data_IF_710101473548
#
_entry.id   IF_710101473548
#
_cell.length_a   1.000
_cell.length_b   1.000
_cell.length_c   1.000
_cell.angle_alpha   90.00
_cell.angle_beta   90.00
_cell.angle_gamma   90.00
#
_symmetry.space_group_name_H-M   'P 1'
#
loop_
_entity.id
_entity.type
_entity.pdbx_description
1 polymer ?
#
# COMPACT_ATOMS: atom_id res chain seq x y z
N UNK A 1 -37.96 -64.97 -15.30
CA UNK A 1 -38.68 -64.33 -13.49
C UNK A 1 -37.36 -64.21 -12.74
N UNK A 2 -36.46 -63.51 -13.45
CA UNK A 2 -34.99 -63.42 -12.43
C UNK A 2 -34.43 -62.35 -13.36
N UNK A 3 -34.79 -60.70 -13.49
CA UNK A 3 -34.16 -59.69 -14.10
C UNK A 3 -34.58 -58.53 -13.47
N UNK A 4 -34.96 -57.33 -12.40
CA UNK A 4 -35.69 -56.51 -12.27
C UNK A 4 -35.50 -56.09 -10.59
N UNK A 5 -34.07 -56.56 -10.32
CA UNK A 5 -33.45 -55.44 -9.23
C UNK A 5 -32.35 -55.04 -8.74
N UNK A 6 -31.73 -54.54 -10.44
CA UNK A 6 -30.30 -54.20 -10.08
C UNK A 6 -30.16 -52.51 -10.43
N UNK A 7 -31.24 -52.19 -10.95
CA UNK A 7 -31.44 -50.81 -11.95
C UNK A 7 -31.56 -49.51 -10.79
N UNK A 8 -32.40 -49.82 -9.95
CA UNK A 8 -32.68 -49.21 -8.82
C UNK A 8 -31.48 -47.99 -7.89
N UNK A 9 -30.40 -49.40 -7.67
CA UNK A 9 -29.65 -48.80 -6.31
C UNK A 9 -28.48 -48.17 -7.10
N UNK A 10 -27.69 -47.96 -8.65
CA UNK A 10 -26.90 -46.99 -8.86
C UNK A 10 -27.48 -45.49 -9.39
N UNK A 11 -28.84 -45.25 -9.31
CA UNK A 11 -29.29 -43.82 -9.70
C UNK A 11 -29.47 -42.68 -8.70
N UNK A 12 -29.73 -43.74 -7.25
CA UNK A 12 -29.80 -43.22 -5.98
C UNK A 12 -28.43 -42.77 -5.80
N UNK A 13 -27.02 -43.17 -5.35
CA UNK A 13 -25.54 -43.03 -5.40
C UNK A 13 -25.37 -41.87 -6.18
N UNK A 14 -25.61 -41.73 -7.56
CA UNK A 14 -25.12 -40.51 -7.88
C UNK A 14 -25.84 -39.10 -7.75
N UNK A 15 -27.28 -39.42 -7.48
CA UNK A 15 -28.08 -38.25 -7.05
C UNK A 15 -27.25 -37.61 -5.41
N UNK A 16 -27.17 -38.02 -4.98
CA UNK A 16 -26.66 -37.86 -3.64
C UNK A 16 -25.28 -37.46 -3.58
N UNK A 17 -24.51 -37.75 -4.45
CA UNK A 17 -22.97 -37.20 -4.65
C UNK A 17 -22.94 -35.92 -5.83
N UNK A 18 -24.17 -35.93 -6.12
CA UNK A 18 -24.23 -33.97 -7.19
C UNK A 18 -24.87 -33.73 -5.96
N UNK A 19 -25.64 -33.95 -5.15
CA UNK A 19 -26.43 -33.02 -3.85
C UNK A 19 -25.14 -32.29 -2.89
N UNK A 20 -24.18 -33.57 -2.94
CA UNK A 20 -23.62 -32.98 -2.06
C UNK A 20 -22.36 -32.23 -2.46
N UNK A 21 -22.18 -32.18 -3.48
CA UNK A 21 -20.85 -31.61 -4.49
C UNK A 21 -21.57 -30.01 -4.77
N UNK A 22 -22.74 -30.15 -4.68
CA UNK A 22 -23.53 -28.61 -5.14
C UNK A 22 -23.57 -28.08 -3.55
N UNK A 23 -24.27 -29.03 -2.20
CA UNK A 23 -23.98 -27.84 -1.01
C UNK A 23 -22.53 -27.59 -1.06
N UNK A 24 -21.74 -28.66 -1.02
CA UNK A 24 -19.94 -27.83 -0.93
C UNK A 24 -20.01 -26.23 -2.01
N UNK A 25 -20.29 -26.78 -3.02
CA UNK A 25 -19.93 -25.80 -3.73
C UNK A 25 -21.05 -24.52 -3.13
N UNK A 26 -22.16 -24.56 -2.99
CA UNK A 26 -22.91 -23.28 -2.72
C UNK A 26 -22.23 -23.07 -1.05
N UNK A 27 -22.20 -23.79 -0.17
CA UNK A 27 -21.65 -23.51 0.92
C UNK A 27 -20.20 -23.05 0.97
N UNK A 28 -19.12 -22.89 -0.03
CA UNK A 28 -17.71 -22.12 -0.17
C UNK A 28 -17.83 -20.86 -0.95
N UNK A 29 -18.97 -20.88 -2.07
CA UNK A 29 -19.17 -19.81 -1.82
C UNK A 29 -19.88 -18.89 -1.56
N UNK A 30 -20.60 -19.41 -0.30
CA UNK A 30 -20.92 -18.33 0.64
C UNK A 30 -20.35 -18.00 1.55
N UNK A 31 -19.42 -18.78 1.62
CA UNK A 31 -18.42 -18.62 2.74
C UNK A 31 -17.48 -17.50 2.09
N UNK A 32 -17.19 -17.45 0.57
CA UNK A 32 -16.09 -16.67 0.26
C UNK A 32 -16.98 -15.14 -0.08
N UNK A 33 -18.49 -15.36 -0.31
CA UNK A 33 -19.81 -13.93 -0.53
C UNK A 33 -19.10 -13.39 1.37
N UNK A 34 -19.22 -13.76 2.30
CA UNK A 34 -19.64 -13.18 3.03
C UNK A 34 -18.35 -13.07 3.64
N UNK A 35 -16.76 -13.23 3.20
CA UNK A 35 -15.71 -12.85 3.61
C UNK A 35 -15.64 -11.25 3.18
N UNK A 36 -16.03 -10.90 2.02
CA UNK A 36 -15.61 -9.71 1.53
C UNK A 36 -16.61 -8.35 1.50
N UNK A 37 -17.58 -8.83 2.98
CA UNK A 37 -18.58 -7.42 2.84
C UNK A 37 -18.24 -6.69 4.17
N UNK A 38 -16.95 -6.57 4.55
CA UNK A 38 -17.11 -6.26 6.03
C UNK A 38 -15.45 -5.77 6.21
N UNK A 39 -14.49 -6.13 5.92
CA UNK A 39 -13.40 -6.19 6.13
C UNK A 39 -12.93 -5.02 6.37
N UNK A 40 -12.27 -4.25 8.09
CA UNK A 40 -12.18 -3.16 8.11
C UNK A 40 -10.57 -3.77 8.44
N UNK A 41 -9.14 -2.29 7.86
CA UNK A 41 -8.14 -2.67 7.93
C UNK A 41 -8.14 -1.75 9.13
N UNK A 42 -7.66 -2.34 10.44
CA UNK A 42 -7.63 -1.41 11.80
C UNK A 42 -6.37 -2.75 12.74
N UNK A 43 -4.91 -1.75 12.11
CA UNK A 43 -3.50 -1.98 12.07
C UNK A 43 -3.80 -1.95 13.81
N UNK A 44 -2.75 -2.96 14.34
CA UNK A 44 -2.81 -3.32 15.71
C UNK A 44 -1.47 -3.28 16.36
N UNK A 45 -0.79 -2.87 17.31
CA UNK A 45 0.15 -3.17 18.27
C UNK A 45 0.51 -3.43 19.44
N UNK A 46 0.12 -4.63 20.13
CA UNK A 46 -0.24 -4.66 21.67
C UNK A 46 -0.93 -3.83 22.38
N UNK A 47 -2.50 -3.85 21.71
CA UNK A 47 -3.65 -3.45 21.80
C UNK A 47 -3.79 -2.21 21.70
N UNK A 48 -2.73 -1.34 21.03
CA UNK A 48 -2.94 0.08 20.30
C UNK A 48 -3.03 0.08 19.22
N UNK A 49 -3.81 1.27 18.80
CA UNK A 49 -4.02 1.39 16.90
C UNK A 49 -2.68 1.90 16.60
N UNK A 50 -2.32 1.56 15.46
CA UNK A 50 -0.89 2.06 15.22
C UNK A 50 -1.41 2.86 13.65
N UNK A 51 -2.44 3.15 13.33
CA UNK A 51 -2.96 3.58 11.52
C UNK A 51 -2.00 4.96 11.29
N UNK A 52 -1.75 5.26 11.99
CA UNK A 52 -0.53 6.83 11.18
C UNK A 52 0.65 6.28 10.91
N UNK A 53 0.96 5.27 9.96
CA UNK A 53 1.53 4.63 9.46
C UNK A 53 2.63 5.61 8.14
N UNK A 54 3.81 5.27 7.90
CA UNK A 54 4.86 6.23 6.94
C UNK A 54 5.03 4.95 5.75
N UNK A 55 5.71 5.42 4.26
CA UNK A 55 5.70 4.98 3.68
C UNK A 55 7.33 4.69 3.53
N UNK A 56 8.11 3.46 3.73
CA UNK A 56 9.34 3.11 3.84
C UNK A 56 9.85 2.66 2.73
N UNK A 57 10.85 3.49 2.31
CA UNK A 57 12.64 2.86 1.27
C UNK A 57 13.30 2.69 2.37
N UNK A 58 13.98 1.36 2.17
CA UNK A 58 15.64 1.25 3.28
C UNK A 58 16.50 1.83 2.41
N UNK A 59 16.54 2.20 0.88
CA UNK A 59 17.42 2.57 0.11
C UNK A 59 18.64 3.57 0.57
N UNK A 60 20.00 3.95 0.96
CA UNK A 60 20.78 4.49 1.11
C UNK A 60 21.56 5.22 0.33
N UNK A 61 22.10 6.61 0.14
CA UNK A 61 22.36 7.13 -0.84
C UNK A 61 23.98 6.22 -1.81
N UNK A 62 23.26 6.28 -3.31
CA UNK A 62 23.91 5.53 -3.82
C UNK A 62 23.63 3.31 -4.58
N UNK A 63 22.25 3.48 -3.12
CA UNK A 63 21.50 2.35 -3.20
C UNK A 63 20.07 2.99 -4.25
N UNK A 64 19.25 1.94 -5.14
CA UNK A 64 18.45 1.92 -5.55
C UNK A 64 17.61 0.56 -5.82
N UNK A 65 16.38 0.33 -6.16
CA UNK A 65 15.70 -0.79 -6.39
C UNK A 65 16.20 -1.22 -7.99
N UNK A 66 16.40 0.05 -8.79
CA UNK A 66 16.64 -0.41 -10.19
C UNK A 66 18.33 -1.22 -10.04
N UNK A 67 18.89 -0.75 -9.07
CA UNK A 67 20.30 -1.34 -9.07
C UNK A 67 20.47 -2.84 -8.27
N UNK A 68 19.04 -3.55 -7.94
CA UNK A 68 18.87 -4.76 -6.79
C UNK A 68 19.55 -4.39 -5.75
N UNK A 69 19.58 -3.16 -5.15
CA UNK A 69 20.54 -2.92 -3.99
C UNK A 69 19.93 -3.89 -2.77
N UNK A 70 20.14 -4.45 -2.06
CA UNK A 70 20.02 -5.07 -0.84
C UNK A 70 20.60 -4.53 0.56
N UNK A 71 20.01 -4.12 1.15
CA UNK A 71 20.39 -2.76 2.12
C UNK A 71 20.84 -3.56 3.04
N UNK A 72 21.97 -3.05 3.78
CA UNK A 72 22.38 -3.97 5.14
C UNK A 72 21.84 -3.73 6.39
N UNK A 73 21.88 -5.08 7.20
CA UNK A 73 20.76 -4.95 8.25
C UNK A 73 20.97 -3.80 8.99
N UNK A 74 22.10 -3.63 9.53
CA UNK A 74 22.41 -1.93 10.32
C UNK A 74 22.11 -1.49 9.78
N UNK A 75 21.72 -1.09 8.42
CA UNK A 75 21.05 0.76 7.85
C UNK A 75 19.36 -0.04 8.21
N UNK A 76 18.93 -0.46 8.14
CA UNK A 76 17.95 -1.18 8.13
C UNK A 76 17.61 -1.30 9.79
N UNK A 77 17.98 -1.59 10.86
CA UNK A 77 17.98 -1.46 12.27
C UNK A 77 17.68 -0.16 12.43
N UNK A 78 19.28 0.72 12.01
CA UNK A 78 19.25 2.27 11.93
C UNK A 78 17.71 2.76 11.78
N UNK A 79 17.16 2.42 10.54
CA UNK A 79 16.14 3.33 10.45
C UNK A 79 15.12 2.92 10.92
N UNK A 80 14.40 1.55 11.76
CA UNK A 80 13.67 1.12 12.15
C UNK A 80 13.56 1.73 13.82
N UNK A 81 14.45 1.91 14.44
CA UNK A 81 14.91 2.46 15.16
C UNK A 81 14.86 3.96 15.95
N UNK A 82 15.20 4.47 14.63
CA UNK A 82 14.77 6.25 14.06
C UNK A 82 13.33 6.23 14.23
N UNK A 83 12.47 5.70 13.21
CA UNK A 83 11.33 5.57 13.22
C UNK A 83 10.54 5.58 14.50
N UNK A 84 10.44 4.39 15.34
CA UNK A 84 10.20 3.72 16.87
C UNK A 84 10.00 4.36 17.81
N UNK A 85 11.45 5.32 18.03
CA UNK A 85 12.43 5.66 19.04
C UNK A 85 11.52 7.15 19.93
N UNK A 86 10.99 7.64 19.15
CA UNK A 86 9.65 8.78 19.59
C UNK A 86 8.43 8.20 20.19
N UNK A 87 8.44 8.39 21.30
CA UNK A 87 6.89 8.02 21.99
C UNK A 87 5.87 9.12 21.54
N UNK A 88 6.03 9.85 20.90
CA UNK A 88 5.05 11.27 20.10
C UNK A 88 4.57 10.96 18.69
N UNK A 89 6.02 10.13 18.22
CA UNK A 89 5.90 10.56 16.88
C UNK A 89 6.23 8.95 16.15
N UNK A 90 6.33 8.11 16.89
CA UNK A 90 6.42 6.36 16.40
C UNK A 90 5.81 5.87 15.60
N UNK A 91 6.21 6.15 14.56
CA UNK A 91 6.15 5.13 13.06
C UNK A 91 6.14 3.56 13.40
N UNK A 92 5.07 3.16 13.96
CA UNK A 92 4.77 1.32 14.34
C UNK A 92 4.32 0.45 12.79
N UNK A 93 4.15 1.53 11.71
CA UNK A 93 3.45 1.19 10.37
C UNK A 93 3.99 1.97 9.81
N UNK A 94 4.70 0.38 8.67
CA UNK A 94 5.04 1.55 7.26
C UNK A 94 4.71 0.43 6.43
N UNK A 95 4.78 1.11 4.86
CA UNK A 95 4.44 0.63 3.79
C UNK A 95 5.43 0.22 2.87
N UNK A 96 5.63 -0.73 2.46
CA UNK A 96 6.80 -1.22 1.39
C UNK A 96 6.15 -1.30 0.09
N UNK A 97 7.00 -1.61 -1.14
CA UNK A 97 6.10 -1.56 -2.37
C UNK A 97 6.89 -2.24 -3.35
N UNK A 98 7.44 -3.74 -2.70
CA UNK A 98 7.93 -4.69 -3.49
C UNK A 98 7.83 -5.63 -2.75
N UNK A 99 7.61 -7.15 -3.47
CA UNK A 99 8.03 -7.95 -3.07
C UNK A 99 9.03 -8.61 -3.42
N UNK A 100 10.72 -8.38 -2.80
CA UNK A 100 12.25 -8.52 -3.29
C UNK A 100 13.09 -8.93 -1.44
N UNK A 101 14.12 -9.20 -2.39
CA UNK A 101 15.56 -9.31 -1.30
C UNK A 101 15.50 -7.98 -0.44
N UNK A 102 15.65 -7.06 -1.24
CA UNK A 102 15.56 -5.85 0.16
C UNK A 102 14.50 -5.69 1.06
N UNK A 103 12.98 -5.93 0.41
CA UNK A 103 11.70 -6.12 1.49
C UNK A 103 12.15 -7.50 2.73
N UNK A 104 12.52 -8.97 1.76
CA UNK A 104 12.55 -9.47 2.67
C UNK A 104 13.93 -9.34 4.23
N UNK A 105 14.74 -8.58 3.72
CA UNK A 105 15.60 -8.10 4.68
C UNK A 105 15.25 -7.01 5.50
N UNK A 106 13.99 -6.39 5.43
CA UNK A 106 13.37 -5.53 6.32
C UNK A 106 12.93 -6.16 7.01
N UNK A 107 12.03 -7.42 6.75
CA UNK A 107 10.81 -8.65 7.13
C UNK A 107 12.26 -9.24 8.50
N UNK A 108 12.89 -9.40 7.96
CA UNK A 108 14.13 -10.43 8.36
C UNK A 108 14.57 -9.65 9.76
N UNK A 109 15.17 -8.21 9.37
CA UNK A 109 15.54 -7.45 10.27
C UNK A 109 14.48 -7.22 11.60
N UNK A 110 13.30 -7.05 11.26
CA UNK A 110 12.23 -6.34 12.12
C UNK A 110 12.34 -7.77 13.16
N UNK A 111 12.04 -9.15 12.46
CA UNK A 111 12.02 -10.50 13.44
C UNK A 111 13.18 -10.41 14.18
N UNK A 112 14.06 -10.43 13.67
CA UNK A 112 15.68 -11.05 14.33
C UNK A 112 15.29 -10.08 15.46
N UNK A 113 15.36 -8.49 15.66
CA UNK A 113 15.38 -7.64 16.91
C UNK A 113 14.24 -7.59 17.26
N UNK A 114 12.71 -7.93 17.00
CA UNK A 114 11.84 -7.77 17.71
C UNK A 114 11.19 -6.84 17.81
N UNK A 115 11.27 -5.99 16.50
CA UNK A 115 10.69 -4.55 16.71
C UNK A 115 9.17 -4.23 16.26
N UNK A 116 8.95 -3.12 17.12
CA UNK A 116 7.67 -3.06 17.29
C UNK A 116 6.78 -2.26 16.31
N UNK A 117 7.20 -3.25 14.71
CA UNK A 117 6.81 -2.23 13.64
C UNK A 117 6.22 -3.84 12.73
N UNK A 118 4.88 -3.01 12.48
CA UNK A 118 3.92 -3.92 11.44
C UNK A 118 4.07 -3.61 9.94
N UNK A 119 3.66 -4.48 9.34
CA UNK A 119 4.16 -3.70 7.63
C UNK A 119 2.97 -3.83 6.91
N UNK A 120 2.69 -3.21 5.72
CA UNK A 120 1.77 -3.34 4.70
C UNK A 120 2.57 -3.67 3.71
N UNK A 121 2.49 -5.21 3.21
CA UNK A 121 3.46 -5.80 2.42
C UNK A 121 3.15 -5.23 0.80
N UNK A 122 3.94 -4.60 -0.49
CA UNK A 122 3.50 -4.33 -1.63
C UNK A 122 4.25 -5.49 -2.15
N UNK A 123 3.60 -5.86 -3.45
CA UNK A 123 4.11 -6.37 -4.63
C UNK A 123 4.22 -5.38 -5.65
N UNK A 124 4.99 -5.33 -6.43
CA UNK A 124 5.07 -4.12 -7.69
C UNK A 124 4.99 -4.64 -8.91
N UNK A 125 3.55 -4.30 -9.18
CA UNK A 125 3.09 -4.94 -11.08
C UNK A 125 3.65 -3.45 -11.72
N UNK A 126 3.68 -4.12 -12.84
CA UNK A 126 4.12 -2.87 -14.04
C UNK A 126 3.90 -3.26 -15.22
N UNK A 127 3.55 -2.87 -16.49
CA UNK A 127 3.49 -3.58 -17.72
C UNK A 127 4.88 -3.28 -18.45
N UNK A 128 5.79 -2.49 -17.90
CA UNK A 128 7.71 -2.51 -18.28
C UNK A 128 7.49 -4.09 -17.35
N UNK A 129 7.35 -5.07 -16.69
CA UNK A 129 7.21 -5.93 -16.78
C UNK A 129 6.98 -7.17 -17.13
N UNK A 130 7.37 -8.57 -17.57
CA UNK A 130 6.91 -9.58 -18.26
C UNK A 130 5.75 -10.22 -17.13
N UNK A 131 5.07 -11.05 -18.15
CA UNK A 131 3.75 -11.80 -17.46
C UNK A 131 4.58 -12.46 -15.56
N UNK A 132 5.56 -12.92 -16.60
CA UNK A 132 6.62 -13.78 -15.17
C UNK A 132 7.12 -13.60 -13.88
N UNK A 133 7.19 -12.28 -14.75
CA UNK A 133 7.76 -11.26 -13.35
C UNK A 133 7.05 -10.28 -12.44
N UNK A 134 5.94 -10.21 -13.10
CA UNK A 134 4.34 -9.93 -12.38
C UNK A 134 4.07 -10.86 -11.55
N UNK A 135 3.81 -12.45 -12.34
CA UNK A 135 3.64 -13.44 -11.23
C UNK A 135 4.37 -13.86 -10.31
N UNK A 136 6.09 -14.08 -10.89
CA UNK A 136 6.85 -13.84 -9.67
C UNK A 136 6.59 -12.43 -8.10
N UNK A 137 6.09 -11.38 -8.49
CA UNK A 137 5.93 -10.60 -7.55
C UNK A 137 4.99 -11.12 -6.71
N UNK A 138 3.81 -11.71 -7.41
CA UNK A 138 2.40 -12.22 -6.42
C UNK A 138 3.32 -13.37 -5.53
N UNK A 139 3.60 -14.87 -6.18
CA UNK A 139 4.31 -15.63 -5.45
C UNK A 139 5.33 -15.26 -4.10
N UNK A 140 5.77 -14.52 -4.45
CA UNK A 140 6.90 -13.83 -3.48
C UNK A 140 6.15 -13.19 -2.25
N UNK A 141 4.94 -12.11 -2.45
CA UNK A 141 4.26 -11.56 -1.74
C UNK A 141 3.24 -12.44 -0.70
N UNK A 142 3.19 -13.37 -1.23
CA UNK A 142 2.42 -14.85 -0.56
C UNK A 142 3.66 -15.43 0.26
N UNK A 143 4.60 -15.92 -0.01
CA UNK A 143 5.70 -16.46 0.48
C UNK A 143 6.55 -15.35 2.07
N UNK A 144 6.20 -14.23 1.64
CA UNK A 144 7.06 -13.66 2.63
C UNK A 144 5.66 -13.35 3.28
N UNK A 145 4.08 -13.21 3.34
CA UNK A 145 3.41 -13.15 4.35
C UNK A 145 3.23 -14.78 5.31
N UNK A 146 3.36 -15.34 4.47
CA UNK A 146 3.31 -17.06 5.52
C UNK A 146 4.68 -16.77 5.97
N UNK A 147 5.68 -16.84 5.77
CA UNK A 147 6.90 -16.89 6.20
C UNK A 147 7.13 -15.59 7.81
N UNK A 148 6.39 -14.15 7.76
CA UNK A 148 6.08 -13.60 8.69
C UNK A 148 4.84 -12.99 8.81
N UNK A 149 4.32 -13.56 9.23
CA UNK A 149 2.48 -13.53 9.85
C UNK A 149 2.13 -12.50 10.68
N UNK A 150 3.16 -12.78 11.86
CA UNK A 150 3.42 -11.86 12.96
C UNK A 150 3.70 -10.26 12.65
N UNK A 151 4.11 -9.93 11.74
CA UNK A 151 4.97 -8.46 10.61
C UNK A 151 4.08 -8.14 9.82
N UNK A 152 3.71 -8.74 8.99
CA UNK A 152 2.59 -8.83 7.28
C UNK A 152 1.41 -8.44 8.10
N UNK A 153 0.55 -7.09 8.10
CA UNK A 153 -0.69 -6.80 8.31
C UNK A 153 -1.57 -6.87 7.16
N UNK A 154 -1.13 -6.30 6.94
CA UNK A 154 -1.66 -6.59 5.03
C UNK A 154 -0.59 -6.39 3.60
N UNK A 155 -1.57 -7.05 2.63
CA UNK A 155 -0.73 -6.93 1.17
C UNK A 155 -1.55 -5.79 0.37
N UNK A 156 -0.25 -5.25 -0.77
CA UNK A 156 -1.15 -4.41 -1.47
C UNK A 156 -0.47 -5.10 -2.87
N UNK A 157 -1.42 -4.97 -4.16
CA UNK A 157 -1.29 -5.20 -4.84
C UNK A 157 -0.81 -4.62 -6.04
N UNK A 158 -0.03 -3.82 -6.50
CA UNK A 158 0.32 -3.11 -7.22
C UNK A 158 0.45 -1.69 -6.64
N UNK A 159 1.03 -0.61 -7.36
CA UNK A 159 0.85 0.80 -7.02
C UNK A 159 0.94 1.84 -8.11
N UNK A 160 -0.33 2.21 -8.10
CA UNK A 160 -0.88 3.27 -9.02
C UNK A 160 -0.80 2.16 -10.68
N UNK A 161 -1.58 1.10 -10.94
CA UNK A 161 -1.23 0.73 -11.93
C UNK A 161 -2.62 0.54 -12.83
N UNK A 162 -3.49 1.68 -12.83
CA UNK A 162 -4.43 1.73 -13.26
C UNK A 162 -4.75 3.08 -13.76
N UNK A 163 -4.17 4.25 -12.83
CA UNK A 163 -4.56 5.17 -13.35
C UNK A 163 -3.72 5.94 -14.96
N UNK A 164 -4.35 6.38 -15.73
CA UNK A 164 -3.94 6.80 -16.79
C UNK A 164 -2.62 7.69 -17.28
N UNK A 165 -1.84 8.47 -16.32
CA UNK A 165 -0.88 8.54 -16.21
C UNK A 165 0.09 7.94 -16.04
N UNK A 166 0.34 6.99 -15.15
CA UNK A 166 1.02 6.26 -14.57
C UNK A 166 1.75 5.40 -15.84
N UNK A 167 3.26 5.63 -15.57
CA UNK A 167 4.02 4.83 -16.72
C UNK A 167 4.00 3.66 -17.30
N UNK A 168 4.17 3.23 -16.19
CA UNK A 168 3.68 1.60 -15.71
C UNK A 168 2.30 0.93 -15.53
N UNK A 169 1.28 1.31 -15.98
CA UNK A 169 -0.14 0.98 -15.50
C UNK A 169 -0.40 -0.25 -16.51
N UNK A 170 -1.29 -1.24 -16.02
CA UNK A 170 -1.41 -2.24 -16.80
C UNK A 170 -2.55 -1.70 -17.58
N UNK A 171 -2.88 -2.27 -18.58
CA UNK A 171 -3.94 -2.16 -19.72
C UNK A 171 -5.18 -3.16 -19.22
N UNK A 172 -6.09 -2.34 -19.15
CA UNK A 172 -7.46 -2.09 -19.12
C UNK A 172 -7.75 -4.15 -19.11
N UNK A 173 -7.24 -4.49 -19.97
CA UNK A 173 -7.72 -6.08 -20.71
C UNK A 173 -7.07 -6.71 -19.92
N UNK A 174 -6.27 -6.45 -18.88
CA UNK A 174 -5.36 -7.49 -18.16
C UNK A 174 -5.93 -7.05 -16.66
N UNK A 175 -7.11 -6.60 -16.50
CA UNK A 175 -8.16 -6.54 -15.39
C UNK A 175 -8.48 -8.07 -14.98
N UNK A 176 -8.96 -9.06 -15.96
CA UNK A 176 -9.32 -10.60 -15.24
C UNK A 176 -8.12 -10.99 -14.72
N UNK A 177 -7.05 -11.01 -14.93
CA UNK A 177 -5.80 -11.10 -14.57
C UNK A 177 -5.18 -10.88 -13.13
N UNK A 178 -5.75 -9.59 -13.44
CA UNK A 178 -5.23 -8.79 -11.98
C UNK A 178 -5.92 -9.55 -11.21
N UNK A 179 -7.42 -9.26 -11.36
CA UNK A 179 -8.29 -10.26 -10.45
C UNK A 179 -8.09 -11.16 -9.95
N UNK A 180 -7.62 -12.27 -11.08
CA UNK A 180 -7.24 -13.73 -10.80
C UNK A 180 -6.18 -13.60 -9.45
N UNK A 181 -5.15 -12.41 -9.69
CA UNK A 181 -4.42 -12.23 -8.23
C UNK A 181 -5.02 -12.59 -7.22
N UNK A 182 -5.30 -11.69 -6.81
CA UNK A 182 -6.41 -10.64 -6.06
C UNK A 182 -6.46 -12.21 -4.97
N UNK A 183 -7.64 -12.42 -5.98
CA UNK A 183 -8.31 -13.78 -5.09
C UNK A 183 -7.10 -14.79 -4.73
N UNK A 184 -6.02 -14.99 -5.89
CA UNK A 184 -5.05 -16.59 -5.56
C UNK A 184 -4.69 -15.56 -3.73
N UNK A 185 -3.84 -14.36 -3.75
CA UNK A 185 -3.71 -13.91 -2.79
C UNK A 185 -4.42 -14.02 -1.54
N UNK A 186 -5.51 -13.97 -1.38
CA UNK A 186 -6.70 -13.81 -0.57
C UNK A 186 -6.75 -15.32 -0.18
N UNK A 187 -6.97 -15.73 -1.10
CA UNK A 187 -6.43 -17.42 -0.96
C UNK A 187 -5.69 -18.29 0.48
N UNK A 188 -4.55 -17.75 -0.31
CA UNK A 188 -2.82 -18.24 0.38
C UNK A 188 -2.54 -17.38 1.32
N UNK A 189 -3.24 -16.37 2.00
CA UNK A 189 -2.62 -15.53 2.99
C UNK A 189 -3.81 -15.00 4.12
N UNK A 190 -3.83 -14.96 5.14
CA UNK A 190 -4.57 -14.63 6.39
C UNK A 190 -5.33 -12.78 6.29
N UNK A 191 -4.61 -12.30 5.76
CA UNK A 191 -4.66 -10.65 5.77
C UNK A 191 -4.73 -10.14 4.64
N UNK A 192 -5.88 -8.78 5.12
CA UNK A 192 -6.37 -8.28 4.63
C UNK A 192 -5.56 -7.82 3.04
N UNK A 193 -6.05 -7.45 1.48
CA UNK A 193 -5.73 -7.72 0.24
C UNK A 193 -6.55 -6.28 -0.30
N UNK A 194 -5.28 -5.46 -0.34
CA UNK A 194 -5.69 -4.20 -1.63
C UNK A 194 -4.83 -3.54 -2.76
N UNK A 195 -5.38 -3.16 -2.95
CA UNK A 195 -4.62 -1.85 -4.22
C UNK A 195 -4.56 -0.60 -3.74
N UNK A 196 -2.94 -0.19 -4.11
CA UNK A 196 -2.87 1.15 -4.00
C UNK A 196 -2.99 2.17 -4.97
N UNK A 197 -3.85 3.09 -5.74
CA UNK A 197 -3.87 3.68 -7.09
C UNK A 197 -4.40 5.36 -6.85
N UNK A 198 -4.54 5.95 -7.41
CA UNK A 198 -4.84 7.53 -7.53
C UNK A 198 -6.06 7.82 -7.68
N UNK A 199 -6.43 8.88 -6.93
CA UNK A 199 -7.85 9.39 -6.70
C UNK A 199 -8.67 9.33 -8.43
N UNK A 200 -7.87 9.77 -9.31
CA UNK A 200 -8.10 9.75 -10.74
C UNK A 200 -8.51 8.27 -11.27
N UNK A 201 -8.20 7.31 -10.50
CA UNK A 201 -8.58 5.92 -10.91
C UNK A 201 -9.76 5.52 -10.30
N UNK A 202 -9.66 6.16 -8.49
CA UNK A 202 -10.67 5.47 -7.92
C UNK A 202 -12.05 6.63 -8.03
N UNK A 203 -12.49 7.27 -8.88
CA UNK A 203 -13.24 7.85 -8.98
C UNK A 203 -13.91 7.31 -10.65
N UNK A 204 -13.29 6.70 -11.23
CA UNK A 204 -13.70 5.81 -12.31
C UNK A 204 -15.23 5.16 -11.90
N UNK A 205 -15.87 4.80 -12.89
CA UNK A 205 -16.80 3.79 -12.88
C UNK A 205 -16.15 2.61 -12.74
N UNK A 206 -15.16 1.61 -14.01
CA UNK A 206 -14.40 0.81 -13.56
C UNK A 206 -14.16 0.25 -12.55
N UNK A 207 -13.36 1.35 -11.77
CA UNK A 207 -12.73 0.83 -10.22
C UNK A 207 -13.59 0.23 -9.34
N UNK A 208 -14.89 0.31 -9.64
CA UNK A 208 -15.94 -0.48 -8.92
C UNK A 208 -15.75 -1.93 -8.53
N UNK A 209 -15.45 -2.41 -9.96
CA UNK A 209 -15.20 -3.90 -10.35
C UNK A 209 -14.19 -4.43 -9.55
N UNK A 210 -13.12 -3.37 -9.64
CA UNK A 210 -12.04 -3.80 -8.58
C UNK A 210 -11.77 -4.04 -7.18
N UNK A 211 -13.04 -2.60 -6.70
CA UNK A 211 -13.03 -2.43 -5.71
C UNK A 211 -14.04 -3.52 -4.41
N UNK A 212 -14.72 -4.24 -5.31
CA UNK A 212 -15.63 -5.44 -5.26
C UNK A 212 -14.79 -5.88 -5.00
N UNK A 213 -13.58 -6.60 -5.37
CA UNK A 213 -13.05 -8.01 -5.11
C UNK A 213 -12.08 -7.59 -3.93
N UNK A 214 -11.65 -5.94 -3.61
CA UNK A 214 -10.69 -5.81 -2.64
C UNK A 214 -11.07 -5.84 -1.19
N UNK A 215 -10.16 -6.02 -0.23
CA UNK A 215 -10.72 -6.20 0.95
C UNK A 215 -11.19 -4.38 1.59
N UNK A 216 -10.09 -3.72 0.98
CA UNK A 216 -10.56 -2.48 1.30
C UNK A 216 -9.62 -1.21 0.20
N UNK A 217 -9.76 -0.10 0.07
CA UNK A 217 -9.27 0.70 -0.89
C UNK A 217 -8.13 1.45 -0.12
N UNK A 218 -7.00 1.30 -0.63
CA UNK A 218 -5.27 2.79 -0.75
C UNK A 218 -5.90 3.60 -1.58
N UNK A 219 -5.87 4.89 -0.79
CA UNK A 219 -6.08 6.21 -1.49
C UNK A 219 -4.78 7.17 -1.97
N UNK A 220 -4.14 7.24 -3.18
CA UNK A 220 -3.54 7.95 -3.45
C UNK A 220 -4.03 9.45 -3.42
N UNK A 221 -3.64 10.60 -2.68
CA UNK A 221 -3.79 12.23 -2.72
C UNK A 221 -2.70 12.88 -2.48
N UNK A 222 -2.57 13.31 -3.60
CA UNK A 222 -1.05 14.49 -3.90
C UNK A 222 -2.21 15.81 -3.84
N UNK A 223 -2.44 16.73 -2.98
CA UNK A 223 -2.73 18.22 -3.09
C UNK A 223 -1.63 18.78 -3.93
N UNK A 224 -0.33 18.80 -3.23
CA UNK A 224 0.80 19.93 -3.69
C UNK A 224 0.89 19.25 -5.27
N UNK A 225 0.69 17.99 -5.93
CA UNK A 225 0.76 17.40 -7.48
C UNK A 225 -0.76 18.34 -8.29
N UNK A 226 -1.79 18.36 -7.62
CA UNK A 226 -3.05 18.80 -8.14
C UNK A 226 -3.23 19.75 -7.63
N UNK A 227 -1.68 20.73 -7.99
CA UNK A 227 -1.90 22.27 -7.94
C UNK A 227 -2.83 23.12 -6.82
N UNK A 228 -2.18 22.70 -5.82
CA UNK A 228 -3.34 23.14 -4.25
C UNK A 228 -1.82 24.01 -3.76
N UNK A 229 -2.16 24.89 -3.17
CA UNK A 229 -1.93 25.63 -2.27
C UNK A 229 -1.21 24.97 -0.76
N UNK A 230 -0.81 25.52 0.01
CA UNK A 230 -0.34 24.84 1.25
C UNK A 230 -1.64 25.30 1.86
N UNK A 231 -2.29 26.54 2.13
CA UNK A 231 -3.28 26.51 2.54
C UNK A 231 -4.52 25.74 2.24
N UNK A 232 -4.78 25.14 1.63
CA UNK A 232 -6.08 24.47 0.90
C UNK A 232 -5.94 23.34 0.88
N UNK A 233 -4.32 22.63 1.47
CA UNK A 233 -4.06 21.29 1.09
C UNK A 233 -4.41 20.51 1.74
N UNK A 234 -4.88 20.57 3.28
CA UNK A 234 -5.68 19.22 3.83
C UNK A 234 -6.94 19.40 3.59
N UNK A 235 -7.61 20.72 2.98
CA UNK A 235 -8.77 20.49 2.69
C UNK A 235 -9.73 19.92 2.02
N UNK A 236 -8.40 19.93 0.99
CA UNK A 236 -8.35 19.57 -0.51
C UNK A 236 -8.57 17.66 -0.56
N UNK A 237 -7.38 17.53 0.06
CA UNK A 237 -7.18 16.14 0.54
C UNK A 237 -8.13 15.21 1.00
N UNK A 238 -8.73 15.75 2.34
CA UNK A 238 -9.96 15.59 3.05
C UNK A 238 -11.39 15.60 2.28
N UNK A 239 -11.37 16.63 1.28
CA UNK A 239 -13.15 16.70 0.36
C UNK A 239 -12.53 15.65 -0.89
N UNK A 240 -11.71 15.01 -0.99
CA UNK A 240 -10.84 14.00 -2.17
C UNK A 240 -11.55 12.63 -1.50
N UNK A 241 -10.65 12.63 -0.34
CA UNK A 241 -10.98 11.87 0.71
C UNK A 241 -12.53 11.17 0.35
N UNK A 242 -13.47 12.03 1.18
CA UNK A 242 -14.91 12.49 1.16
C UNK A 242 -15.75 11.85 -0.18
N UNK A 243 -14.99 12.03 -1.55
CA UNK A 243 -15.46 12.24 -2.61
C UNK A 243 -15.27 10.50 -3.03
N UNK A 244 -14.28 9.79 -2.35
CA UNK A 244 -14.08 8.76 -2.80
C UNK A 244 -14.71 7.87 -1.73
N UNK A 245 -15.17 8.12 -0.61
CA UNK A 245 -15.75 7.38 0.34
C UNK A 245 -16.89 7.31 0.12
N UNK A 246 -17.67 8.60 -0.87
CA UNK A 246 -19.10 8.56 -1.57
C UNK A 246 -19.28 7.59 -2.47
N UNK A 247 -18.08 7.50 -3.14
CA UNK A 247 -18.33 6.24 -4.54
C UNK A 247 -18.11 4.71 -4.55
N UNK A 248 -17.48 4.57 -2.85
CA UNK A 248 -16.85 3.07 -2.66
C UNK A 248 -18.16 3.02 -0.85
N UNK A 249 -18.84 3.24 -1.09
CA UNK A 249 -19.45 3.67 0.66
C UNK A 249 -19.69 2.25 1.12
N UNK A 250 -18.95 0.81 0.47
CA UNK A 250 -18.96 -0.30 1.31
C UNK A 250 -17.58 -0.33 1.67
N UNK A 251 -17.32 0.08 1.36
CA UNK A 251 -14.93 0.21 1.41
C UNK A 251 -14.63 0.84 2.37
N UNK A 252 -13.77 0.86 3.60
CA UNK A 252 -12.98 1.36 3.81
C UNK A 252 -12.00 2.07 3.00
N UNK A 253 -11.49 3.32 2.93
CA UNK A 253 -10.61 4.10 2.52
C UNK A 253 -9.55 4.17 3.65
N UNK A 254 -8.19 3.63 2.87
CA UNK A 254 -7.08 3.86 3.54
C UNK A 254 -6.14 5.07 2.93
N UNK A 255 -5.50 5.97 3.44
CA UNK A 255 -4.54 6.80 2.68
C UNK A 255 -3.22 6.15 2.45
N UNK A 256 -3.32 5.59 1.15
CA UNK A 256 -1.74 5.44 0.87
C UNK A 256 -0.56 6.38 1.02
N UNK A 257 -0.77 7.19 0.41
CA UNK A 257 0.03 8.39 0.09
C UNK A 257 -0.56 9.66 -0.16
N UNK A 258 0.24 10.65 0.51
CA UNK A 258 0.15 11.75 0.65
C UNK A 258 1.04 12.93 1.99
N UNK A 259 1.73 13.53 1.11
CA UNK A 259 2.59 14.68 1.58
C UNK A 259 3.09 15.82 0.97
N UNK A 260 3.76 16.43 1.68
CA UNK A 260 4.40 17.74 1.12
C UNK A 260 6.19 17.32 0.82
N UNK A 261 6.55 17.92 -0.45
CA UNK A 261 8.05 18.00 -1.15
C UNK A 261 8.53 18.97 -0.29
N UNK A 262 10.18 19.03 0.46
CA UNK A 262 10.49 20.42 0.31
C UNK A 262 11.18 21.07 -0.56
N UNK A 263 11.80 20.73 -1.50
CA UNK A 263 12.13 20.86 -2.92
C UNK A 263 11.61 20.98 -4.25
N UNK A 264 11.16 21.76 -5.29
CA UNK A 264 10.65 21.36 -6.44
C UNK A 264 11.83 22.73 -7.72
N UNK A 265 11.64 22.23 -9.23
CA UNK A 265 11.82 22.82 -10.03
C UNK A 265 10.93 23.66 -9.95
N UNK A 266 9.38 23.58 -9.79
CA UNK A 266 8.44 24.70 -10.25
C UNK A 266 7.96 25.32 -11.98
N UNK A 267 9.14 24.57 -12.88
CA UNK A 267 9.39 25.83 -14.17
C UNK A 267 9.67 24.74 -15.10
N UNK A 268 9.46 23.21 -14.90
CA UNK A 268 9.41 22.30 -15.29
C UNK A 268 8.94 20.70 -15.38
N UNK A 269 8.41 20.58 -16.62
CA UNK A 269 7.58 18.58 -16.85
C UNK A 269 6.46 18.86 -15.73
N UNK A 270 6.25 17.74 -15.06
CA UNK A 270 5.27 17.55 -14.02
C UNK A 270 5.48 18.44 -12.68
N UNK A 271 6.48 18.98 -12.63
CA UNK A 271 7.03 20.08 -11.20
C UNK A 271 5.82 21.26 -11.44
N UNK A 272 5.90 21.44 -12.93
CA UNK A 272 5.02 22.59 -13.04
C UNK A 272 3.42 22.43 -12.92
N UNK A 273 3.15 21.55 -12.43
CA UNK A 273 2.14 21.70 -11.41
C UNK A 273 1.97 21.91 -9.80
N UNK A 274 3.68 21.68 -9.06
CA UNK A 274 3.43 22.46 -7.97
C UNK A 274 3.42 23.74 -7.98
N UNK A 275 2.31 24.70 -7.07
CA UNK A 275 1.96 25.75 -7.37
C UNK A 275 2.20 26.27 -5.69
N UNK A 276 2.23 25.73 -5.25
CA UNK A 276 2.39 25.98 -3.61
C UNK A 276 4.51 25.95 -3.49
N UNK A 277 4.57 26.68 -2.31
CA UNK A 277 6.18 26.88 -2.12
C UNK A 277 6.75 24.92 -1.86
N UNK A 278 7.66 24.52 -2.25
CA UNK A 278 8.73 23.53 -1.63
C UNK A 278 9.56 23.83 -0.37
N UNK A 279 9.27 23.34 0.40
CA UNK A 279 10.48 23.93 1.81
C UNK A 279 9.96 23.47 2.93
N UNK A 280 11.00 22.90 3.70
CA UNK A 280 10.61 22.65 5.24
C UNK A 280 9.90 22.76 5.90
N UNK A 281 9.63 24.16 5.95
CA UNK A 281 8.41 25.10 6.41
C UNK A 281 6.97 24.58 5.83
N UNK A 282 7.08 24.52 5.23
CA UNK A 282 5.77 24.43 4.48
C UNK A 282 5.42 22.89 4.66
N UNK A 283 6.55 22.04 4.57
CA UNK A 283 5.90 20.67 4.83
C UNK A 283 5.87 20.70 6.39
N UNK A 284 6.34 21.47 7.07
CA UNK A 284 6.06 21.38 8.40
C UNK A 284 4.10 21.73 8.57
N UNK A 285 3.92 22.80 8.00
CA UNK A 285 2.56 22.52 8.37
C UNK A 285 1.95 21.87 8.05
N UNK A 286 2.17 21.18 7.09
CA UNK A 286 1.46 20.59 6.12
C UNK A 286 1.16 19.10 6.99
N UNK A 287 2.65 18.81 7.49
CA UNK A 287 2.45 17.48 7.93
C UNK A 287 1.61 17.75 9.68
N UNK A 288 1.79 18.85 10.00
CA UNK A 288 0.70 18.83 11.41
C UNK A 288 -0.49 19.27 11.03
N UNK A 289 -0.78 19.96 10.52
CA UNK A 289 -2.48 19.59 9.78
C UNK A 289 -2.94 18.62 9.25
N UNK A 290 -2.18 18.28 8.39
CA UNK A 290 -2.66 16.89 7.69
C UNK A 290 -2.51 15.75 9.09
N UNK A 291 -1.51 15.43 10.08
CA UNK A 291 -1.84 14.30 11.15
C UNK A 291 -2.84 14.72 12.14
N UNK A 292 -2.67 16.01 12.48
CA UNK A 292 -3.97 15.96 13.04
C UNK A 292 -5.65 16.01 12.86
N UNK A 293 -5.47 16.00 11.17
CA UNK A 293 -6.68 15.84 10.60
C UNK A 293 -6.97 14.33 10.80
N UNK A 294 -6.06 13.45 10.32
CA UNK A 294 -6.24 11.92 10.50
C UNK A 294 -6.46 11.73 12.10
N UNK A 295 -5.72 11.95 13.18
CA UNK A 295 -6.15 11.32 14.37
C UNK A 295 -7.19 11.57 14.64
N UNK A 296 -8.10 12.94 14.01
CA UNK A 296 -9.14 13.13 14.75
C UNK A 296 -10.39 12.44 14.28
N UNK A 297 -10.29 11.63 12.82
CA UNK A 297 -11.02 10.99 12.14
C UNK A 297 -10.58 9.46 12.44
N UNK A 298 -9.77 9.24 13.14
CA UNK A 298 -9.11 7.99 13.16
C UNK A 298 -9.11 6.97 11.97
N UNK A 299 -8.45 8.07 10.97
CA UNK A 299 -8.17 7.36 9.68
C UNK A 299 -6.79 6.92 9.33
N UNK A 300 -6.31 5.83 8.42
CA UNK A 300 -5.42 4.92 8.54
C UNK A 300 -4.99 5.27 7.35
N UNK A 301 -3.52 6.21 7.60
CA UNK A 301 -2.73 6.84 6.42
C UNK A 301 -1.53 6.56 6.52
N UNK A 302 -0.26 6.10 5.44
CA UNK A 302 1.09 6.35 4.85
C UNK A 302 1.26 7.68 4.87
N UNK A 303 1.92 8.27 5.80
CA UNK A 303 2.85 9.84 5.28
C UNK A 303 4.08 9.26 4.16
N UNK A 304 3.92 10.05 3.03
CA UNK A 304 4.93 10.04 1.98
C UNK A 304 6.34 10.92 2.59
N UNK A 305 6.89 10.82 2.91
CA UNK A 305 7.81 9.63 3.36
C UNK A 305 8.57 9.85 4.33
N UNK A 306 9.38 8.34 5.06
CA UNK A 306 10.18 8.57 5.77
C UNK A 306 11.43 9.31 5.38
N UNK A 307 12.21 9.05 4.18
CA UNK A 307 13.50 9.62 3.96
C UNK A 307 13.23 10.33 2.76
N UNK A 308 14.26 11.11 2.18
CA UNK A 308 14.80 11.25 1.03
C UNK A 308 15.40 10.67 0.32
N UNK A 309 14.98 9.73 -1.04
CA UNK A 309 15.44 9.00 -1.75
C UNK A 309 16.24 9.66 -2.89
N UNK A 310 17.51 9.75 -3.18
CA UNK A 310 17.97 10.38 -4.28
C UNK A 310 17.84 9.86 -5.74
N UNK A 311 17.61 8.66 -5.77
CA UNK A 311 17.49 7.68 -6.82
C UNK A 311 15.89 8.01 -7.83
N UNK A 312 15.02 8.32 -6.81
CA UNK A 312 13.44 8.69 -7.23
C UNK A 312 13.40 9.89 -8.11
N UNK A 313 13.00 9.69 -9.19
CA UNK A 313 12.66 10.67 -10.60
C UNK A 313 14.20 10.29 -11.45
N UNK A 314 14.90 9.22 -11.05
CA UNK A 314 16.29 9.20 -11.68
C UNK A 314 17.21 10.29 -11.17
N UNK A 315 18.68 9.52 -10.54
CA UNK A 315 19.79 9.67 -10.05
C UNK A 315 20.27 11.11 -10.44
N UNK A 316 20.60 11.14 -11.89
CA UNK A 316 21.36 12.22 -12.30
C UNK A 316 20.00 13.24 -13.24
N UNK A 317 18.43 12.96 -12.96
CA UNK A 317 17.63 13.73 -13.39
C UNK A 317 17.25 15.08 -12.68
N UNK A 318 17.55 16.25 -13.47
CA UNK A 318 17.12 17.67 -12.99
C UNK A 318 16.00 17.62 -12.60
N UNK A 319 14.95 17.37 -13.52
CA UNK A 319 13.67 17.66 -13.51
C UNK A 319 12.95 16.90 -12.64
N UNK A 320 13.76 15.64 -11.83
CA UNK A 320 13.28 15.01 -10.52
C UNK A 320 13.15 15.08 -9.42
N UNK A 321 13.50 16.73 -8.97
CA UNK A 321 13.64 17.10 -7.51
C UNK A 321 12.78 16.74 -7.03
N UNK A 322 11.37 17.31 -6.64
CA UNK A 322 10.43 16.81 -5.73
C UNK A 322 10.17 15.43 -5.65
N UNK A 323 10.45 14.43 -6.60
CA UNK A 323 10.65 13.42 -6.18
C UNK A 323 11.54 12.86 -5.31
N UNK A 324 12.73 13.54 -4.95
CA UNK A 324 13.78 12.86 -4.30
C UNK A 324 13.54 13.62 -2.79
N UNK A 325 12.28 14.84 -2.51
CA UNK A 325 12.65 15.68 -1.26
C UNK A 325 10.87 15.30 -0.53
N UNK A 326 10.51 13.95 -0.35
CA UNK A 326 9.59 13.76 0.24
C UNK A 326 9.70 13.60 1.49
N UNK A 327 11.09 13.58 1.92
CA UNK A 327 10.97 12.73 3.33
C UNK A 327 10.46 13.67 4.49
N UNK A 328 10.68 13.08 5.50
CA UNK A 328 10.06 13.50 6.87
C UNK A 328 12.02 13.57 7.45
N UNK A 329 12.57 12.31 7.19
CA UNK A 329 14.23 12.78 7.33
C UNK A 329 14.89 12.64 6.10
N UNK A 330 16.42 13.80 5.74
CA UNK A 330 16.78 13.67 4.97
C UNK A 330 17.60 12.47 4.64
N UNK A 331 17.99 12.60 3.54
CA UNK A 331 18.97 11.34 2.85
C UNK A 331 19.78 10.40 4.04
N UNK A 332 20.71 11.79 4.80
CA UNK A 332 21.67 10.97 5.69
C UNK A 332 20.95 10.51 7.18
N UNK A 333 19.47 10.80 7.22
CA UNK A 333 18.54 10.62 8.67
C UNK A 333 18.57 11.55 9.28
N UNK A 334 18.91 12.42 9.12
CA UNK A 334 18.96 13.71 9.90
C UNK A 334 17.30 14.43 9.63
N UNK A 335 16.52 14.91 11.31
CA UNK A 335 15.04 15.38 10.74
C UNK A 335 14.81 16.51 10.07
N UNK A 336 14.20 16.88 9.57
CA UNK A 336 13.39 18.25 8.79
C UNK A 336 12.27 18.57 9.67
N UNK A 337 12.53 19.92 9.43
CA UNK A 337 11.79 20.93 10.69
C UNK A 337 10.81 20.45 10.67
N UNK A 338 9.72 19.44 10.00
CA UNK A 338 8.17 18.99 10.34
C UNK A 338 8.23 18.28 11.76
N UNK A 339 9.78 17.27 11.97
CA UNK A 339 10.17 16.62 12.87
C UNK A 339 11.13 16.74 13.67
N UNK A 340 11.83 18.08 13.22
CA UNK A 340 13.13 17.96 14.24
C UNK A 340 12.64 18.62 15.46
N UNK A 341 11.40 19.22 16.38
CA UNK A 341 11.24 19.21 17.92
C UNK A 341 10.95 17.80 18.03
N UNK A 342 10.53 17.06 17.70
CA UNK A 342 10.72 15.60 18.88
C UNK A 342 11.99 15.15 18.60
N UNK A 343 13.28 15.47 18.32
CA UNK A 343 14.45 14.69 17.90
C UNK A 343 15.29 15.83 19.09
N UNK A 344 15.29 16.89 19.40
CA UNK A 344 15.68 17.50 20.52
C UNK A 344 15.66 17.38 21.65
N UNK A 345 16.71 17.59 21.99
CA UNK A 345 16.87 17.13 24.04
C UNK A 345 16.35 17.62 24.70
#
# INVERSE_FOLDING_TARGET
MKYFFVITLLLSLSAASLAETNITMQSTMQADFEKHENTVFEPMLNDRWIGLGIAYGPYRDGESPDKDSVPSEQDILEDMLLLTSNEKLAYHLIRMYAADGASEQVLRTIKKHNLPVRVMQGAWLSSFQSDEENELQISEVIRLAQKYPDIIVSINLGNEIFVDWSAHKLNMTDMPTYLSWVKRVQQQTKVPVTLADDYNFWNKPWSQEVAQELDYIVLHAYAMWNSQRLDNAVNWTEETFIAIQALHPSKQIVLGESGWATSSMNENGDESLIVGEASEAAQAVFFNEYRNWLERNHIVSFYFQAFDEKWKGGEDNPDGIAEKNWGLFRSDRSPKQAIAPYFEP
#
